data_IF_780571103726
#
_entry.id   IF_780571103726
#
_cell.length_a   1.000
_cell.length_b   1.000
_cell.length_c   1.000
_cell.angle_alpha   90.00
_cell.angle_beta   90.00
_cell.angle_gamma   90.00
#
_symmetry.space_group_name_H-M   'P 1'
#
loop_
_entity.id
_entity.type
_entity.pdbx_description
1 polymer ?
#
# COMPACT_ATOMS: atom_id res chain seq x y z
N UNK A 1 -3.73 -24.03 28.18
CA UNK A 1 -4.87 -23.41 28.18
C UNK A 1 -5.50 -24.00 27.32
N UNK A 2 -7.01 -24.46 28.29
CA UNK A 2 -8.01 -25.55 27.25
C UNK A 2 -8.31 -25.17 25.59
N UNK A 3 -7.49 -25.37 24.56
CA UNK A 3 -8.07 -25.35 23.11
C UNK A 3 -9.36 -25.30 23.06
N UNK A 4 -10.08 -25.73 23.70
CA UNK A 4 -12.24 -25.64 23.06
C UNK A 4 -12.09 -24.12 23.38
N UNK A 5 -11.60 -23.47 24.72
CA UNK A 5 -11.57 -22.37 25.24
C UNK A 5 -10.93 -21.10 24.42
N UNK A 6 -10.02 -21.84 23.27
CA UNK A 6 -9.92 -20.52 22.26
C UNK A 6 -10.24 -20.64 21.16
N UNK A 7 -11.01 -22.02 20.62
CA UNK A 7 -11.66 -21.93 19.20
C UNK A 7 -13.47 -21.12 19.49
N UNK A 8 -13.54 -20.99 21.08
CA UNK A 8 -14.84 -20.36 21.39
C UNK A 8 -14.62 -18.75 21.14
N UNK A 9 -13.04 -18.82 21.44
CA UNK A 9 -13.13 -16.93 21.91
C UNK A 9 -12.70 -16.74 20.79
N UNK A 10 -12.16 -17.23 19.73
CA UNK A 10 -11.67 -17.18 18.53
C UNK A 10 -12.93 -16.78 17.44
N UNK A 11 -14.35 -17.90 17.72
CA UNK A 11 -15.27 -18.06 17.06
C UNK A 11 -15.91 -16.71 17.26
N UNK A 12 -16.02 -16.34 18.37
CA UNK A 12 -16.33 -14.97 19.18
C UNK A 12 -15.89 -13.63 18.28
N UNK A 13 -14.65 -13.56 18.63
CA UNK A 13 -14.22 -12.55 17.64
C UNK A 13 -14.16 -12.60 16.03
N UNK A 14 -14.19 -13.53 15.44
CA UNK A 14 -14.82 -13.49 14.16
C UNK A 14 -16.04 -12.78 13.64
N UNK A 15 -16.78 -13.48 14.46
CA UNK A 15 -18.31 -12.75 14.55
C UNK A 15 -18.29 -11.38 14.44
N UNK A 16 -17.68 -11.27 15.62
CA UNK A 16 -17.35 -9.73 15.69
C UNK A 16 -16.75 -8.86 14.56
N UNK A 17 -15.89 -9.26 13.93
CA UNK A 17 -14.95 -8.58 12.67
C UNK A 17 -16.06 -8.72 11.84
N UNK A 18 -17.02 -9.63 11.76
CA UNK A 18 -18.00 -10.01 10.40
C UNK A 18 -18.95 -8.53 10.45
N UNK A 19 -19.58 -8.51 11.54
CA UNK A 19 -20.60 -7.58 12.02
C UNK A 19 -20.01 -6.61 11.74
N UNK A 20 -19.15 -5.39 12.32
CA UNK A 20 -17.91 -4.74 12.05
C UNK A 20 -17.85 -4.05 10.68
N UNK A 21 -17.62 -5.34 9.53
CA UNK A 21 -17.33 -5.10 8.26
C UNK A 21 -18.67 -5.04 7.74
N UNK A 22 -19.61 -5.85 8.51
CA UNK A 22 -21.20 -5.92 7.22
C UNK A 22 -22.00 -4.08 7.68
N UNK A 23 -21.57 -3.60 8.80
CA UNK A 23 -22.20 -2.29 8.83
C UNK A 23 -21.21 -1.50 8.47
N UNK A 24 -19.42 -1.71 8.11
CA UNK A 24 -18.96 -0.87 7.42
C UNK A 24 -19.70 -0.91 6.14
N UNK A 25 -19.43 -2.04 5.20
CA UNK A 25 -20.45 -1.91 3.76
C UNK A 25 -21.49 -1.40 4.24
N UNK A 26 -22.71 -1.23 4.88
CA UNK A 26 -23.79 -1.06 4.69
C UNK A 26 -23.50 0.54 5.11
N UNK A 27 -22.36 1.29 5.50
CA UNK A 27 -22.10 2.47 5.83
C UNK A 27 -22.13 2.95 3.94
N UNK A 28 -21.64 3.01 2.94
CA UNK A 28 -21.51 2.85 1.76
C UNK A 28 -22.59 2.80 1.27
N UNK A 29 -23.50 2.52 1.47
CA UNK A 29 -25.06 2.90 1.08
C UNK A 29 -25.02 4.70 0.85
N UNK A 30 -24.68 5.09 1.42
CA UNK A 30 -24.66 6.61 1.81
C UNK A 30 -23.60 7.65 0.33
N UNK A 31 -22.96 6.48 -0.16
CA UNK A 31 -21.98 7.34 -1.36
C UNK A 31 -22.03 6.34 -2.69
N UNK A 32 -22.59 4.82 -2.24
CA UNK A 32 -22.71 4.35 -3.25
C UNK A 32 -24.09 3.47 -3.85
N UNK A 33 -23.74 3.16 -5.66
CA UNK A 33 -25.36 2.71 -6.15
C UNK A 33 -25.63 1.40 -5.31
N UNK A 34 -26.85 1.11 -4.40
CA UNK A 34 -27.36 -0.19 -4.20
C UNK A 34 -27.04 -1.05 -4.47
N UNK A 35 -27.10 -1.89 -6.00
CA UNK A 35 -26.36 -2.76 -6.24
C UNK A 35 -24.83 -3.05 -6.48
N UNK A 36 -24.09 -1.88 -6.01
CA UNK A 36 -22.67 -2.17 -5.85
C UNK A 36 -22.31 -2.62 -4.52
N UNK A 37 -23.44 -2.42 -3.79
CA UNK A 37 -23.18 -2.65 -2.14
C UNK A 37 -23.62 -3.81 -1.60
N UNK A 38 -24.69 -4.13 -2.40
CA UNK A 38 -25.17 -5.43 -2.31
C UNK A 38 -24.36 -6.19 -3.34
N UNK A 39 -23.54 -6.32 -4.29
CA UNK A 39 -22.50 -7.33 -4.60
C UNK A 39 -21.43 -7.49 -3.85
N UNK A 40 -20.66 -6.34 -3.29
CA UNK A 40 -19.54 -6.63 -2.15
C UNK A 40 -20.56 -7.20 -0.70
N UNK A 41 -21.82 -6.90 -0.32
CA UNK A 41 -21.92 -7.34 0.49
C UNK A 41 -22.39 -9.14 -0.23
N UNK A 42 -22.34 -9.67 -0.84
CA UNK A 42 -22.93 -10.84 -1.32
C UNK A 42 -21.08 -11.85 -1.64
N UNK A 43 -20.30 -10.83 -2.02
CA UNK A 43 -19.20 -11.55 -2.21
C UNK A 43 -18.51 -11.69 -0.53
N UNK A 44 -18.68 -10.71 0.03
CA UNK A 44 -18.36 -11.02 1.44
C UNK A 44 -18.80 -12.10 2.12
N UNK A 45 -20.02 -11.80 1.77
CA UNK A 45 -21.00 -13.06 2.09
C UNK A 45 -20.16 -14.70 2.09
N UNK A 46 -19.73 -14.66 0.69
CA UNK A 46 -19.31 -15.96 0.29
C UNK A 46 -17.23 -16.40 0.71
N UNK A 47 -17.13 -15.25 0.83
CA UNK A 47 -16.19 -15.09 1.56
C UNK A 47 -15.92 -15.92 3.16
N UNK A 48 -16.78 -15.43 3.65
CA UNK A 48 -16.86 -15.51 5.56
C UNK A 48 -17.65 -16.81 5.55
N UNK A 49 -18.19 -17.72 4.40
CA UNK A 49 -19.25 -18.09 4.49
C UNK A 49 -17.91 -19.43 4.77
N UNK A 50 -17.01 -19.49 2.96
CA UNK A 50 -15.98 -20.34 3.65
C UNK A 50 -14.98 -20.68 4.48
N UNK A 51 -14.87 -19.30 5.13
CA UNK A 51 -14.18 -18.92 6.52
C UNK A 51 -14.61 -19.84 7.56
N UNK A 52 -16.12 -19.65 7.36
CA UNK A 52 -16.59 -20.63 8.64
C UNK A 52 -16.62 -22.02 8.50
N UNK A 53 -17.11 -22.82 7.20
CA UNK A 53 -17.14 -23.78 6.72
C UNK A 53 -15.50 -24.63 7.09
N UNK A 54 -14.51 -23.81 6.82
CA UNK A 54 -13.18 -24.73 7.01
C UNK A 54 -12.98 -24.05 8.90
N UNK A 55 -13.63 -23.06 9.25
CA UNK A 55 -13.44 -23.20 11.24
C UNK A 55 -14.42 -24.58 10.94
N UNK A 56 -15.59 -24.95 11.25
CA UNK A 56 -16.21 -25.90 11.34
C UNK A 56 -15.92 -27.38 11.13
N UNK A 57 -14.80 -27.35 9.67
CA UNK A 57 -13.77 -28.61 9.65
C UNK A 57 -12.98 -28.80 10.22
N UNK A 58 -12.07 -27.73 11.24
CA UNK A 58 -11.61 -27.89 11.90
C UNK A 58 -12.06 -28.24 12.89
N UNK A 59 -13.21 -27.53 13.84
CA UNK A 59 -13.98 -28.32 15.01
C UNK A 59 -14.09 -29.47 14.99
N UNK A 60 -14.51 -29.82 13.61
CA UNK A 60 -15.33 -31.47 13.88
C UNK A 60 -14.09 -32.42 13.77
N UNK A 61 -13.02 -32.37 13.03
CA UNK A 61 -11.67 -32.72 13.27
C UNK A 61 -11.22 -33.32 14.51
N UNK A 62 -11.94 -32.04 15.38
CA UNK A 62 -10.88 -32.04 17.00
C UNK A 62 -12.31 -32.41 17.52
N UNK A 63 -13.27 -32.45 17.31
CA UNK A 63 -14.36 -33.62 18.54
C UNK A 63 -14.37 -34.96 17.80
N UNK A 64 -13.94 -35.10 16.59
CA UNK A 64 -13.31 -36.37 16.00
C UNK A 64 -12.50 -37.24 16.71
N UNK A 65 -11.41 -36.13 17.34
CA UNK A 65 -10.40 -37.14 17.87
C UNK A 65 -10.96 -36.79 19.65
N UNK A 66 -11.81 -36.29 19.94
CA UNK A 66 -12.42 -36.36 21.65
C UNK A 66 -13.42 -37.31 21.65
N UNK A 67 -13.38 -38.26 20.45
CA UNK A 67 -14.94 -39.13 20.57
C UNK A 67 -14.38 -40.79 19.93
N UNK A 68 -13.50 -41.62 20.70
CA UNK A 68 -12.93 -42.74 20.59
C UNK A 68 -13.96 -43.49 21.45
N UNK A 69 -15.15 -43.74 21.21
CA UNK A 69 -16.44 -44.66 21.85
C UNK A 69 -16.25 -45.44 20.25
N UNK A 70 -14.93 -46.46 20.44
CA UNK A 70 -14.97 -48.20 20.50
C UNK A 70 -16.05 -48.32 19.13
N UNK A 71 -15.52 -48.68 18.27
CA UNK A 71 -15.81 -49.61 16.85
C UNK A 71 -14.71 -49.91 16.64
N UNK A 72 -14.93 -51.78 16.33
CA UNK A 72 -13.55 -52.85 15.96
C UNK A 72 -13.96 -52.29 15.03
N UNK A 73 -12.67 -52.24 14.22
CA UNK A 73 -12.37 -52.45 12.70
C UNK A 73 -11.02 -52.04 12.35
N UNK A 74 -9.93 -52.80 11.80
CA UNK A 74 -9.00 -52.89 11.25
C UNK A 74 -7.50 -51.93 11.98
N UNK A 75 -6.77 -52.64 12.80
CA UNK A 75 -5.24 -52.30 12.82
C UNK A 75 -4.35 -51.80 11.53
N UNK A 76 -4.15 -51.10 11.23
CA UNK A 76 -2.99 -50.44 10.54
C UNK A 76 -2.83 -48.91 10.69
N UNK A 77 -3.51 -48.05 10.92
CA UNK A 77 -3.19 -46.89 11.03
C UNK A 77 -2.54 -46.01 11.92
N UNK A 78 -2.21 -46.63 13.34
CA UNK A 78 -1.68 -46.04 14.54
C UNK A 78 -0.33 -46.52 14.13
N UNK A 79 0.10 -47.53 13.67
CA UNK A 79 1.47 -48.11 13.80
C UNK A 79 2.52 -47.39 12.44
N UNK A 80 1.95 -46.73 11.80
CA UNK A 80 1.82 -46.05 10.43
C UNK A 80 2.02 -44.71 10.42
N UNK A 81 1.00 -43.92 11.71
CA UNK A 81 1.81 -42.83 11.61
C UNK A 81 2.59 -42.66 12.55
N UNK A 82 2.87 -42.98 13.46
CA UNK A 82 3.94 -43.15 14.36
C UNK A 82 5.69 -43.32 13.95
N UNK A 83 5.48 -44.32 13.26
CA UNK A 83 6.53 -44.46 12.29
C UNK A 83 6.84 -43.46 10.97
N UNK A 84 6.01 -43.00 10.06
CA UNK A 84 6.21 -42.17 9.40
C UNK A 84 7.28 -40.75 9.93
N UNK A 85 6.16 -39.86 11.44
CA UNK A 85 7.17 -39.25 12.37
C UNK A 85 7.89 -39.48 12.49
N UNK A 86 8.76 -40.45 13.18
CA UNK A 86 10.18 -40.88 13.38
C UNK A 86 11.02 -40.92 11.80
N UNK A 87 10.41 -41.29 10.72
CA UNK A 87 11.61 -41.22 8.92
C UNK A 87 11.11 -39.79 9.19
N UNK A 88 10.21 -38.88 9.17
CA UNK A 88 10.02 -37.42 8.98
C UNK A 88 11.22 -36.93 10.18
N UNK A 89 11.24 -36.98 11.21
CA UNK A 89 12.10 -36.84 11.92
C UNK A 89 13.61 -36.60 11.90
N UNK A 90 14.09 -37.69 11.25
CA UNK A 90 15.14 -38.76 11.10
C UNK A 90 15.48 -37.53 9.75
N UNK A 91 14.76 -37.32 8.67
CA UNK A 91 15.42 -36.61 7.76
C UNK A 91 15.00 -35.26 7.88
N UNK A 92 14.35 -34.66 8.80
CA UNK A 92 14.89 -33.29 9.36
C UNK A 92 15.96 -33.10 9.56
N UNK A 93 16.04 -33.91 11.01
CA UNK A 93 17.46 -33.74 11.43
C UNK A 93 18.74 -33.91 10.90
N UNK A 94 18.71 -34.68 9.63
CA UNK A 94 19.46 -34.94 8.57
C UNK A 94 20.01 -33.85 7.82
N UNK A 95 18.69 -33.10 7.57
CA UNK A 95 18.54 -31.97 6.23
C UNK A 95 19.43 -30.68 7.38
N UNK A 96 18.83 -30.42 8.89
CA UNK A 96 19.44 -29.52 9.59
C UNK A 96 20.96 -29.31 9.75
N UNK A 97 21.12 -31.06 10.25
CA UNK A 97 22.83 -31.15 10.02
C UNK A 97 23.70 -30.47 9.17
N UNK A 98 22.76 -30.88 7.74
CA UNK A 98 23.51 -30.20 6.56
C UNK A 98 23.68 -29.02 6.38
N UNK A 99 22.50 -28.30 6.53
CA UNK A 99 22.58 -26.82 6.90
C UNK A 99 23.63 -26.57 7.75
N UNK A 100 23.52 -27.27 8.92
CA UNK A 100 24.86 -26.47 9.87
C UNK A 100 25.84 -26.79 9.18
N UNK A 101 26.34 -27.39 8.60
CA UNK A 101 27.50 -27.92 7.83
C UNK A 101 27.51 -26.87 6.12
N UNK A 102 26.65 -26.18 6.33
CA UNK A 102 26.56 -25.08 5.67
C UNK A 102 26.45 -25.69 3.84
N UNK A 103 26.13 -26.99 4.10
CA UNK A 103 26.14 -28.21 2.28
C UNK A 103 24.62 -28.01 2.01
N UNK A 104 24.03 -26.79 1.65
CA UNK A 104 22.70 -26.05 1.37
C UNK A 104 22.04 -27.19 0.07
N UNK A 105 23.01 -27.76 -0.36
CA UNK A 105 22.81 -28.67 -1.62
C UNK A 105 22.61 -29.80 -1.48
N UNK A 106 23.18 -30.75 -0.38
CA UNK A 106 23.00 -31.84 0.32
C UNK A 106 21.19 -31.69 1.11
N UNK A 107 21.16 -30.51 2.33
CA UNK A 107 20.20 -30.09 2.56
C UNK A 107 18.73 -30.34 1.92
N UNK A 108 18.89 -29.35 0.67
CA UNK A 108 17.39 -29.38 -0.22
C UNK A 108 17.45 -30.45 -0.92
N UNK A 109 18.12 -31.12 -0.97
CA UNK A 109 18.04 -32.51 -1.67
C UNK A 109 16.99 -33.62 -0.22
N UNK A 110 17.68 -33.32 0.25
CA UNK A 110 16.79 -34.57 1.58
C UNK A 110 15.24 -33.85 1.70
N UNK A 111 15.34 -32.50 1.96
CA UNK A 111 13.68 -31.70 1.48
C UNK A 111 12.80 -31.94 0.60
N UNK A 112 13.57 -31.88 -0.85
CA UNK A 112 13.34 -32.08 -1.74
C UNK A 112 12.79 -33.67 -2.28
N UNK A 113 13.96 -34.33 -1.99
CA UNK A 113 13.35 -35.91 -2.75
C UNK A 113 12.67 -37.38 -1.53
N UNK A 114 13.33 -36.72 -0.07
CA UNK A 114 13.29 -37.41 0.83
C UNK A 114 11.97 -37.18 1.78
N UNK A 115 11.86 -35.65 1.89
CA UNK A 115 10.56 -35.31 2.75
C UNK A 115 9.38 -34.70 1.50
N UNK A 116 9.96 -34.79 0.19
CA UNK A 116 8.62 -34.18 -0.70
C UNK A 116 8.46 -32.68 -0.37
N UNK A 117 9.51 -32.01 0.43
CA UNK A 117 9.29 -30.64 0.43
C UNK A 117 9.70 -29.84 -0.47
N UNK A 118 9.57 -29.70 -1.77
CA UNK A 118 10.02 -29.18 -2.96
C UNK A 118 10.39 -27.07 -1.99
N UNK A 119 9.43 -26.52 -1.35
CA UNK A 119 9.47 -25.40 -1.14
C UNK A 119 10.52 -25.22 0.10
N UNK A 120 10.44 -25.97 1.11
CA UNK A 120 11.53 -25.89 2.03
C UNK A 120 12.91 -26.18 1.05
N UNK A 121 12.84 -27.13 0.52
CA UNK A 121 14.04 -27.67 -0.65
C UNK A 121 14.25 -26.32 -1.27
N UNK A 122 13.51 -25.58 -1.63
CA UNK A 122 13.74 -24.20 -2.78
C UNK A 122 14.41 -23.06 -1.53
N UNK A 123 13.68 -23.23 -0.51
CA UNK A 123 14.33 -21.87 0.69
C UNK A 123 15.53 -22.05 1.10
N UNK A 124 15.79 -23.31 1.13
CA UNK A 124 17.24 -23.83 2.01
C UNK A 124 18.30 -23.32 1.02
N UNK A 125 18.37 -23.74 -0.40
CA UNK A 125 19.00 -23.12 -1.43
C UNK A 125 19.15 -21.85 -1.78
N UNK A 126 18.07 -20.74 -1.12
CA UNK A 126 18.29 -19.62 -1.69
C UNK A 126 19.20 -19.13 -0.81
N UNK A 127 18.51 -19.69 0.86
CA UNK A 127 19.50 -19.14 2.09
C UNK A 127 20.88 -19.51 1.99
N UNK A 128 20.98 -20.40 1.27
CA UNK A 128 23.02 -20.86 0.73
C UNK A 128 23.45 -19.97 0.05
N UNK A 129 22.46 -19.41 -0.52
CA UNK A 129 23.23 -18.31 -1.62
C UNK A 129 22.78 -18.69 -3.20
N UNK A 130 22.49 -20.32 -2.96
CA UNK A 130 22.31 -21.01 -4.43
C UNK A 130 20.97 -20.53 -5.55
N UNK A 131 20.86 -19.30 -5.76
CA UNK A 131 19.96 -18.80 -6.44
C UNK A 131 19.23 -19.35 -7.80
N UNK A 132 20.57 -19.40 -8.30
CA UNK A 132 20.02 -20.24 -9.50
C UNK A 132 19.04 -21.09 -9.68
N UNK A 133 19.45 -22.53 -8.58
CA UNK A 133 19.45 -23.89 -8.25
C UNK A 133 17.97 -23.59 -7.32
N UNK A 134 17.89 -22.80 -6.70
CA UNK A 134 16.27 -22.23 -6.27
C UNK A 134 15.22 -21.88 -7.31
N UNK A 135 15.75 -21.06 -7.65
CA UNK A 135 14.95 -20.53 -9.13
C UNK A 135 13.88 -21.75 -9.86
N UNK A 136 15.37 -22.47 -10.13
CA UNK A 136 14.64 -23.66 -10.87
C UNK A 136 13.88 -24.75 -10.29
N UNK A 137 13.81 -24.59 -8.70
CA UNK A 137 13.08 -25.60 -7.88
C UNK A 137 11.91 -24.86 -8.53
N UNK A 138 11.92 -23.56 -7.95
CA UNK A 138 10.45 -22.40 -7.81
C UNK A 138 9.62 -22.70 -8.84
N UNK A 139 10.35 -22.16 -10.42
CA UNK A 139 10.04 -22.60 -11.64
C UNK A 139 9.69 -24.14 -12.27
N UNK A 140 10.03 -24.93 -12.10
CA UNK A 140 9.74 -26.14 -12.38
C UNK A 140 9.15 -27.00 -11.35
N UNK A 141 9.08 -27.19 -10.49
CA UNK A 141 8.01 -27.57 -9.07
C UNK A 141 7.11 -27.45 -8.50
N UNK A 142 7.88 -26.14 -7.85
CA UNK A 142 6.37 -25.43 -7.44
C UNK A 142 5.49 -24.19 -8.44
N UNK A 143 5.79 -23.88 -9.25
CA UNK A 143 5.43 -23.21 -10.95
C UNK A 143 4.97 -21.95 -9.92
N UNK A 144 6.09 -20.96 -9.18
CA UNK A 144 5.87 -20.20 -8.93
C UNK A 144 7.03 -18.99 -8.97
N UNK A 145 6.27 -18.46 -9.87
CA UNK A 145 7.27 -17.74 -11.47
C UNK A 145 7.93 -16.63 -10.80
N UNK A 146 7.42 -15.94 -9.05
CA UNK A 146 7.23 -14.94 -8.42
C UNK A 146 8.48 -14.64 -7.60
N UNK A 147 8.75 -16.13 -6.86
CA UNK A 147 9.61 -16.27 -6.63
C UNK A 147 10.84 -16.53 -7.07
N UNK A 148 11.17 -17.23 -8.45
CA UNK A 148 11.56 -17.75 -9.08
C UNK A 148 12.32 -16.98 -10.03
N UNK A 149 11.48 -15.54 -10.79
CA UNK A 149 12.48 -14.32 -10.38
C UNK A 149 13.30 -13.44 -9.94
N UNK A 150 12.38 -13.40 -8.46
CA UNK A 150 13.51 -13.20 -7.09
C UNK A 150 14.37 -13.55 -6.83
N UNK A 151 14.86 -14.72 -7.54
CA UNK A 151 15.90 -15.90 -7.19
C UNK A 151 16.76 -15.42 -8.28
N UNK A 152 16.03 -15.49 -9.50
CA UNK A 152 17.07 -15.02 -10.71
C UNK A 152 17.33 -13.82 -10.38
N UNK A 153 16.97 -12.39 -10.06
CA UNK A 153 17.35 -11.50 -10.02
C UNK A 153 18.80 -11.28 -8.85
N UNK A 154 17.68 -11.75 -8.01
CA UNK A 154 19.74 -12.23 -6.92
C UNK A 154 20.71 -13.03 -7.22
N UNK A 155 20.67 -13.72 -8.60
CA UNK A 155 21.54 -14.51 -9.02
C UNK A 155 22.01 -13.70 -10.23
N UNK A 156 21.76 -11.78 -10.38
CA UNK A 156 21.88 -10.98 -11.38
C UNK A 156 22.17 -11.83 -12.96
N UNK A 157 20.80 -12.91 -12.98
CA UNK A 157 20.59 -13.17 -13.92
C UNK A 157 19.73 -12.55 -14.54
N UNK A 158 19.30 -11.29 -14.71
CA UNK A 158 18.27 -10.32 -14.79
C UNK A 158 17.24 -10.38 -16.42
N UNK A 159 18.04 -11.24 -17.09
CA UNK A 159 17.39 -11.63 -18.61
C UNK A 159 16.14 -12.43 -18.01
N UNK A 160 16.68 -13.36 -17.51
CA UNK A 160 15.62 -14.08 -17.40
C UNK A 160 14.91 -13.77 -15.71
N UNK A 161 15.05 -13.07 -15.22
CA UNK A 161 14.02 -12.39 -14.10
C UNK A 161 13.51 -11.34 -14.98
N UNK A 162 13.72 -10.77 -15.40
CA UNK A 162 12.97 -10.02 -17.13
C UNK A 162 11.75 -10.64 -17.66
N UNK A 163 12.09 -11.64 -18.05
CA UNK A 163 11.08 -12.23 -18.79
C UNK A 163 9.91 -13.25 -17.93
N UNK A 164 10.61 -13.40 -16.51
CA UNK A 164 9.46 -13.86 -15.53
C UNK A 164 8.68 -12.30 -15.25
N UNK A 165 9.39 -11.29 -14.61
CA UNK A 165 8.22 -10.19 -14.07
C UNK A 165 7.91 -9.82 -15.44
N UNK A 166 8.11 -10.06 -17.12
CA UNK A 166 6.72 -9.56 -17.97
C UNK A 166 5.81 -10.50 -17.77
N UNK A 167 5.39 -12.02 -17.69
CA UNK A 167 4.16 -12.57 -17.25
C UNK A 167 3.61 -12.21 -15.92
N UNK A 168 4.17 -12.15 -15.54
CA UNK A 168 3.69 -11.50 -13.75
C UNK A 168 3.06 -9.87 -14.68
N UNK A 169 3.21 -9.30 -15.19
CA UNK A 169 3.31 -8.04 -15.39
C UNK A 169 3.09 -6.88 -14.31
N UNK A 170 4.76 -6.98 -13.93
CA UNK A 170 5.17 -6.29 -12.83
C UNK A 170 5.99 -4.89 -13.34
N UNK A 171 5.33 -4.58 -14.16
CA UNK A 171 5.85 -3.49 -15.35
C UNK A 171 7.57 -2.62 -14.66
N UNK A 172 7.21 -1.75 -13.22
CA UNK A 172 7.85 -1.09 -12.63
C UNK A 172 8.95 -1.68 -12.36
N UNK A 173 8.97 -3.36 -11.97
CA UNK A 173 10.68 -4.03 -11.87
C UNK A 173 10.66 -4.63 -12.91
N UNK A 174 10.05 -4.58 -14.50
CA UNK A 174 11.29 -4.93 -15.34
C UNK A 174 11.48 -3.68 -16.01
N UNK A 175 11.07 -2.07 -15.54
CA UNK A 175 12.00 -0.89 -15.83
C UNK A 175 13.15 -0.84 -14.94
N UNK A 176 13.22 -1.30 -13.44
CA UNK A 176 14.17 -1.69 -13.07
C UNK A 176 15.24 -2.19 -13.06
N UNK A 177 15.16 -3.94 -13.93
CA UNK A 177 15.99 -4.61 -14.31
C UNK A 177 16.58 -4.14 -15.65
N UNK A 178 16.07 -3.59 -16.41
CA UNK A 178 16.38 -3.03 -17.76
C UNK A 178 17.72 -1.75 -17.35
N UNK A 179 17.10 -1.06 -16.28
CA UNK A 179 18.04 0.22 -15.81
C UNK A 179 19.42 -0.30 -15.10
N UNK A 180 19.25 -2.09 -14.43
CA UNK A 180 20.61 -2.35 -13.89
C UNK A 180 21.18 -3.21 -15.01
N UNK A 181 20.48 -3.16 -16.06
CA UNK A 181 21.55 -3.66 -17.18
C UNK A 181 22.01 -2.92 -18.34
N UNK A 182 21.94 -1.18 -17.94
CA UNK A 182 21.82 -0.12 -18.60
C UNK A 182 21.43 0.23 -20.00
N UNK A 183 20.08 -0.66 -19.88
CA UNK A 183 19.17 -1.03 -21.32
C UNK A 183 18.18 0.32 -20.90
N UNK A 184 18.67 1.83 -21.15
CA UNK A 184 17.59 2.76 -21.04
C UNK A 184 16.31 2.86 -21.63
N UNK A 185 16.49 2.77 -22.58
CA UNK A 185 15.61 2.94 -23.97
C UNK A 185 14.23 1.85 -23.38
N UNK A 186 14.69 0.50 -23.13
CA UNK A 186 13.77 -0.31 -22.34
C UNK A 186 13.11 0.22 -20.96
N UNK A 187 13.55 0.32 -20.06
CA UNK A 187 13.53 0.49 -19.04
C UNK A 187 12.91 1.71 -18.92
N UNK A 188 12.90 3.18 -19.74
CA UNK A 188 12.00 4.25 -19.97
C UNK A 188 10.32 3.50 -20.55
N UNK A 189 10.42 2.45 -21.61
CA UNK A 189 9.33 2.63 -22.10
C UNK A 189 8.58 1.55 -20.95
N UNK A 190 8.72 0.26 -20.27
CA UNK A 190 8.08 -0.10 -18.93
C UNK A 190 7.94 1.17 -18.06
N UNK A 191 8.34 1.94 -17.87
CA UNK A 191 7.97 3.17 -16.92
C UNK A 191 7.11 4.08 -17.47
N UNK A 192 6.87 4.44 -18.54
CA UNK A 192 5.77 5.01 -19.10
C UNK A 192 4.66 3.94 -19.02
N UNK A 193 4.88 2.76 -19.20
CA UNK A 193 3.22 2.10 -19.06
C UNK A 193 2.95 2.27 -17.39
N UNK A 194 3.86 2.45 -16.54
CA UNK A 194 3.45 2.29 -15.36
C UNK A 194 2.62 3.62 -15.08
N UNK A 195 3.50 4.60 -15.77
CA UNK A 195 3.13 6.10 -15.72
C UNK A 195 1.63 6.24 -15.92
N UNK A 196 1.28 5.38 -17.19
CA UNK A 196 0.12 5.43 -17.65
C UNK A 196 -1.12 4.82 -16.83
N UNK A 197 -0.51 3.56 -16.48
CA UNK A 197 -1.57 3.20 -15.59
C UNK A 197 -1.53 3.51 -14.14
N UNK A 198 -0.63 4.98 -13.68
CA UNK A 198 -0.88 5.37 -12.43
C UNK A 198 -1.84 6.85 -12.85
N UNK A 199 -1.61 7.52 -14.05
CA UNK A 199 -2.66 8.40 -14.83
C UNK A 199 -4.02 8.16 -14.88
N UNK A 200 -4.20 6.98 -15.59
CA UNK A 200 -5.58 6.25 -15.47
C UNK A 200 -6.32 6.23 -14.17
N UNK A 201 -5.26 5.77 -13.45
CA UNK A 201 -5.86 5.69 -12.29
C UNK A 201 -6.32 7.18 -10.89
N UNK A 202 -6.02 7.84 -11.56
CA UNK A 202 -5.52 9.14 -10.97
C UNK A 202 -4.52 9.28 -9.97
N UNK A 203 -4.03 8.61 -9.78
CA UNK A 203 -2.56 8.50 -8.86
C UNK A 203 -1.77 9.57 -9.94
N UNK A 204 -1.69 10.46 -9.66
CA UNK A 204 -0.95 11.66 -10.40
C UNK A 204 0.77 11.82 -9.74
N UNK A 205 0.37 12.05 -8.30
CA UNK A 205 2.28 12.06 -7.79
C UNK A 205 2.49 10.75 -7.87
N UNK A 206 2.09 9.77 -7.67
CA UNK A 206 2.97 8.57 -8.20
C UNK A 206 3.68 8.48 -9.52
N UNK A 207 2.88 9.00 -10.79
CA UNK A 207 2.75 9.30 -11.67
C UNK A 207 4.47 9.96 -11.87
N UNK A 208 4.07 10.86 -11.25
CA UNK A 208 5.17 12.01 -11.52
C UNK A 208 6.86 11.41 -10.61
N UNK A 209 6.55 10.60 -9.52
CA UNK A 209 7.76 9.99 -8.87
C UNK A 209 8.24 9.38 -9.85
N UNK A 210 7.88 8.83 -10.65
CA UNK A 210 8.37 8.03 -11.61
C UNK A 210 9.03 8.84 -12.68
N UNK A 211 8.47 9.37 -13.07
CA UNK A 211 9.35 10.41 -14.34
C UNK A 211 10.53 11.02 -13.47
N UNK A 212 10.41 11.51 -11.99
CA UNK A 212 11.55 12.14 -11.70
C UNK A 212 12.43 11.41 -11.26
N UNK A 213 12.51 10.20 -10.06
CA UNK A 213 13.27 9.05 -9.89
C UNK A 213 13.18 8.07 -10.59
N UNK A 214 12.56 7.84 -11.59
CA UNK A 214 13.27 6.33 -12.00
C UNK A 214 13.76 6.76 -13.79
N UNK A 215 13.16 7.46 -13.94
CA UNK A 215 13.33 8.40 -15.64
C UNK A 215 14.46 9.65 -15.68
N UNK A 216 14.66 10.10 -14.44
CA UNK A 216 15.13 11.30 -14.48
C UNK A 216 14.82 12.27 -15.18
N UNK A 217 13.48 12.85 -15.59
CA UNK A 217 12.90 13.85 -16.25
C UNK A 217 11.78 14.58 -15.43
N UNK A 218 12.83 15.72 -14.49
CA UNK A 218 11.81 16.07 -13.52
C UNK A 218 11.12 17.30 -14.32
N UNK A 219 10.84 17.78 -15.30
CA UNK A 219 10.31 18.73 -16.34
C UNK A 219 8.72 17.92 -16.40
N UNK A 220 8.39 16.91 -16.88
CA UNK A 220 7.30 15.77 -17.23
C UNK A 220 7.18 15.42 -15.97
N UNK A 221 7.38 15.62 -14.93
CA UNK A 221 6.61 15.01 -13.14
C UNK A 221 6.19 16.48 -13.07
N UNK A 222 7.03 17.53 -13.17
CA UNK A 222 6.24 18.83 -12.87
C UNK A 222 4.53 18.93 -14.00
N UNK A 223 4.79 18.55 -14.90
CA UNK A 223 3.74 18.60 -15.66
C UNK A 223 2.37 18.22 -15.11
N UNK A 224 2.99 16.69 -15.11
CA UNK A 224 1.89 15.55 -14.11
C UNK A 224 1.19 16.49 -13.08
N UNK A 225 2.06 16.86 -12.08
CA UNK A 225 1.83 17.53 -10.94
C UNK A 225 0.77 18.31 -11.04
N UNK A 226 0.96 19.50 -12.04
CA UNK A 226 -0.14 20.45 -12.99
C UNK A 226 -1.29 19.92 -13.19
N UNK A 227 -0.82 18.92 -13.92
CA UNK A 227 -2.30 17.96 -14.69
C UNK A 227 -3.08 18.08 -13.47
N UNK A 228 -2.61 16.92 -12.43
CA UNK A 228 -3.20 16.41 -11.45
C UNK A 228 -3.95 17.75 -10.52
N UNK A 229 -3.11 18.68 -10.48
CA UNK A 229 -3.96 19.96 -9.79
C UNK A 229 -5.21 20.36 -10.56
N UNK A 230 -4.71 20.78 -11.88
CA UNK A 230 -5.88 21.42 -12.96
C UNK A 230 -7.03 20.27 -13.12
N UNK A 231 -7.53 19.00 -13.05
CA UNK A 231 -8.11 18.03 -13.09
C UNK A 231 -8.94 17.69 -12.04
N UNK A 232 -8.50 18.40 -10.94
CA UNK A 232 -8.55 17.86 -9.29
C UNK A 232 -8.77 16.60 -9.09
N UNK A 233 -7.61 15.89 -9.18
CA UNK A 233 -7.02 14.79 -9.16
C UNK A 233 -6.27 14.81 -8.07
N UNK A 234 -6.69 14.43 -6.66
CA UNK A 234 -5.62 14.62 -5.40
C UNK A 234 -4.74 16.07 -5.36
N UNK A 235 -5.55 17.25 -5.88
CA UNK A 235 -5.50 18.53 -5.92
C UNK A 235 -4.53 18.85 -4.91
N UNK A 236 -5.07 18.69 -3.31
CA UNK A 236 -3.58 19.32 -2.80
C UNK A 236 -2.30 19.38 -2.77
N UNK A 237 -2.10 17.52 -2.49
CA UNK A 237 -0.80 16.60 -2.53
C UNK A 237 -0.50 17.03 -4.13
N UNK A 238 -0.61 17.23 -5.25
CA UNK A 238 -0.41 17.27 -6.52
C UNK A 238 0.31 18.74 -6.08
N UNK A 239 -0.53 19.91 -5.72
CA UNK A 239 -0.16 21.39 -6.26
C UNK A 239 0.79 21.00 -5.33
N UNK A 240 1.10 20.89 -3.62
CA UNK A 240 1.97 20.74 -2.92
C UNK A 240 2.97 19.86 -3.01
N UNK A 241 3.38 18.89 -3.88
CA UNK A 241 4.29 18.37 -4.60
C UNK A 241 5.19 19.03 -5.83
N UNK A 242 4.24 19.58 -6.49
CA UNK A 242 4.91 20.83 -7.25
C UNK A 242 5.73 21.72 -7.12
N UNK A 243 5.08 22.67 -5.89
CA UNK A 243 5.58 24.10 -4.89
C UNK A 243 6.85 22.94 -4.38
N UNK A 244 6.91 22.08 -3.94
CA UNK A 244 8.21 21.11 -3.46
C UNK A 244 8.93 21.01 -4.67
N UNK A 245 9.11 20.96 -5.62
CA UNK A 245 9.79 20.71 -6.91
C UNK A 245 10.61 21.47 -6.95
N UNK A 246 10.16 22.87 -6.71
CA UNK A 246 10.70 24.24 -6.88
C UNK A 246 11.56 24.62 -5.80
N UNK A 247 13.15 24.79 -6.22
CA UNK A 247 13.96 24.83 -4.81
C UNK A 247 14.27 26.43 -5.03
N UNK A 248 14.28 27.47 -6.23
CA UNK A 248 14.36 28.25 -6.02
C UNK A 248 12.87 29.28 -5.15
N UNK A 249 13.70 29.88 -4.54
CA UNK A 249 12.62 30.64 -3.77
C UNK A 249 11.53 31.56 -4.68
N UNK A 250 12.57 32.16 -5.35
CA UNK A 250 12.59 33.54 -5.85
C UNK A 250 11.37 33.11 -6.72
N UNK A 251 11.77 31.91 -7.53
CA UNK A 251 11.15 31.47 -8.59
C UNK A 251 9.47 30.07 -8.28
N UNK A 252 9.70 29.89 -7.11
CA UNK A 252 8.21 29.84 -5.94
C UNK A 252 7.31 30.76 -5.75
N UNK A 253 7.96 31.62 -5.22
CA UNK A 253 7.17 32.47 -5.14
C UNK A 253 6.53 33.19 -6.55
N UNK A 254 7.08 33.57 -7.53
CA UNK A 254 6.37 33.90 -8.93
C UNK A 254 5.76 32.65 -8.86
N UNK A 255 5.95 31.34 -9.06
CA UNK A 255 5.25 30.03 -9.49
C UNK A 255 3.78 30.25 -9.00
N UNK A 256 4.24 30.20 -7.55
CA UNK A 256 2.59 30.73 -6.60
C UNK A 256 2.12 32.16 -7.43
N UNK A 257 2.37 33.00 -7.28
CA UNK A 257 1.17 34.10 -7.79
C UNK A 257 0.88 33.90 -9.40
N UNK A 258 1.47 33.62 -10.11
CA UNK A 258 1.38 33.05 -11.26
C UNK A 258 0.29 32.03 -11.82
N UNK A 259 0.03 30.89 -10.45
CA UNK A 259 -0.71 30.21 -10.26
C UNK A 259 -1.90 30.18 -10.23
N UNK A 260 -2.24 31.49 -9.08
CA UNK A 260 -2.90 31.96 -8.08
C UNK A 260 -4.02 32.64 -8.93
N UNK A 261 -3.57 33.23 -9.81
CA UNK A 261 -4.23 34.31 -10.44
C UNK A 261 -5.51 33.66 -11.54
N UNK A 262 -5.04 32.46 -11.57
CA UNK A 262 -5.89 31.43 -12.83
C UNK A 262 -6.87 30.61 -11.65
N UNK A 263 -6.50 30.48 -10.37
CA UNK A 263 -7.37 29.17 -9.70
C UNK A 263 -8.53 29.73 -9.58
N UNK A 264 -9.91 29.00 -10.16
CA UNK A 264 -10.98 28.69 -9.79
C UNK A 264 -11.76 29.08 -8.51
N UNK A 265 -12.92 29.51 -8.51
CA UNK A 265 -13.29 29.72 -7.08
C UNK A 265 -13.52 28.56 -5.94
N UNK A 266 -13.86 27.47 -6.76
CA UNK A 266 -13.67 26.32 -5.94
C UNK A 266 -12.61 26.00 -5.69
N UNK A 267 -11.76 25.87 -6.14
CA UNK A 267 -10.16 25.26 -5.51
C UNK A 267 -9.52 26.31 -4.92
N UNK A 268 -9.93 27.44 -4.43
CA UNK A 268 -9.50 28.11 -3.62
C UNK A 268 -9.48 28.14 -2.10
N UNK A 269 -9.90 27.32 -1.73
CA UNK A 269 -9.55 26.48 -0.60
C UNK A 269 -8.79 25.55 -0.02
N UNK A 270 -8.25 24.72 -1.13
CA UNK A 270 -7.43 23.85 -1.32
C UNK A 270 -5.49 24.60 -1.76
N UNK A 271 -6.55 25.92 -2.55
CA UNK A 271 -4.72 27.07 -2.82
C UNK A 271 -4.11 27.35 -1.28
N UNK A 272 -5.64 27.93 -0.62
CA UNK A 272 -5.26 28.22 1.09
C UNK A 272 -4.50 26.92 1.99
N UNK A 273 -5.30 26.16 2.08
CA UNK A 273 -4.49 25.28 2.17
C UNK A 273 -2.54 24.94 1.54
N UNK A 274 -2.93 24.92 0.60
CA UNK A 274 -1.08 24.55 -0.10
C UNK A 274 -0.51 25.90 0.63
N UNK A 275 -1.14 27.15 0.72
CA UNK A 275 -0.20 28.60 1.19
C UNK A 275 0.12 28.22 2.60
N UNK A 276 -0.82 27.58 3.63
CA UNK A 276 -0.55 27.50 5.11
C UNK A 276 0.96 26.46 5.11
N UNK A 277 0.79 25.72 4.32
CA UNK A 277 2.10 25.06 3.97
C UNK A 277 3.52 25.39 3.52
N UNK A 278 3.31 26.65 2.51
CA UNK A 278 4.44 27.06 1.84
C UNK A 278 4.67 28.31 2.82
N UNK A 279 4.02 29.10 3.77
CA UNK A 279 4.14 30.19 3.98
C UNK A 279 5.01 29.59 5.75
N UNK A 280 5.54 28.47 6.19
CA UNK A 280 5.94 27.84 6.91
C UNK A 280 7.38 27.45 6.84
N UNK A 281 7.54 27.68 5.29
CA UNK A 281 9.17 26.66 4.75
C UNK A 281 10.07 28.05 4.68
N UNK A 282 10.08 29.22 4.08
CA UNK A 282 10.50 29.87 4.34
C UNK A 282 10.60 31.34 4.52
N UNK A 283 10.55 32.43 4.92
CA UNK A 283 10.40 33.98 5.89
C UNK A 283 9.89 34.99 4.32
N UNK A 284 10.90 34.56 3.20
CA UNK A 284 10.15 35.30 2.07
C UNK A 284 9.10 35.35 1.03
N UNK A 285 8.77 33.70 1.73
CA UNK A 285 7.82 33.46 1.17
C UNK A 285 6.23 34.24 1.92
N UNK A 286 6.74 34.69 3.28
CA UNK A 286 5.39 34.60 4.24
C UNK A 286 4.48 35.88 3.70
N UNK A 287 5.38 36.77 2.99
CA UNK A 287 4.19 38.11 2.56
C UNK A 287 3.48 37.85 1.77
N UNK A 288 4.31 37.16 0.25
CA UNK A 288 3.31 36.73 -0.68
C UNK A 288 1.60 35.74 -0.29
N UNK A 289 2.16 34.68 0.61
CA UNK A 289 1.50 33.70 0.67
C UNK A 289 0.25 34.28 1.90
N UNK A 290 0.61 35.19 3.24
CA UNK A 290 0.03 35.39 3.63
C UNK A 290 -1.39 36.93 2.92
N UNK A 291 -0.79 37.63 1.75
CA UNK A 291 -1.59 38.55 1.02
C UNK A 291 -2.61 37.83 0.24
N UNK A 292 -2.35 36.51 -0.65
CA UNK A 292 -2.97 35.46 -0.85
C UNK A 292 -4.29 34.95 -0.27
N UNK A 293 -3.79 34.34 1.18
CA UNK A 293 -4.34 33.76 2.17
C UNK A 293 -5.17 35.16 2.41
N UNK A 294 -4.87 35.79 2.80
CA UNK A 294 -6.37 37.04 3.46
C UNK A 294 -7.31 37.68 1.88
N UNK A 295 -6.71 37.17 1.02
CA UNK A 295 -7.69 37.69 -0.34
C UNK A 295 -9.16 36.30 -0.60
N UNK A 296 -7.88 35.21 -0.39
CA UNK A 296 -9.03 34.14 -0.25
C UNK A 296 -9.91 34.27 1.17
N UNK A 297 -9.59 34.34 1.88
CA UNK A 297 -10.30 34.56 3.26
C UNK A 297 -11.01 35.23 3.40
N UNK A 298 -11.22 36.93 2.97
CA UNK A 298 -12.02 37.51 2.74
C UNK A 298 -12.93 37.68 1.83
N UNK A 299 -12.73 36.63 0.46
CA UNK A 299 -13.79 36.81 -0.52
C UNK A 299 -14.84 35.35 -0.07
N UNK A 300 -14.65 34.68 0.90
CA UNK A 300 -15.35 32.89 1.38
C UNK A 300 -15.95 33.28 2.77
N UNK A 301 -15.49 34.20 3.42
CA UNK A 301 -16.17 34.65 4.86
C UNK A 301 -17.45 34.74 4.70
N UNK A 302 -17.65 35.37 3.71
CA UNK A 302 -19.30 35.53 3.64
C UNK A 302 -20.24 34.58 3.67
N UNK A 303 -19.15 33.07 3.16
CA UNK A 303 -20.29 31.82 2.87
C UNK A 303 -19.73 30.65 3.47
N UNK A 304 -18.46 31.20 4.33
CA UNK A 304 -17.82 29.78 4.75
C UNK A 304 -16.74 30.99 6.21
N UNK A 305 -18.14 31.18 7.00
CA UNK A 305 -17.66 31.37 8.14
C UNK A 305 -16.59 31.23 9.02
N UNK A 306 -16.18 29.87 9.26
CA UNK A 306 -15.43 28.97 9.52
C UNK A 306 -13.68 29.46 9.44
N UNK A 307 -13.80 29.85 7.87
CA UNK A 307 -12.24 30.29 7.06
C UNK A 307 -11.13 30.99 7.99
N UNK A 308 -12.08 32.05 8.92
CA UNK A 308 -11.82 32.84 9.59
C UNK A 308 -10.39 32.52 10.63
N UNK A 309 -10.74 31.37 10.75
CA UNK A 309 -9.51 30.29 11.81
C UNK A 309 -8.28 30.32 11.23
N UNK A 310 -8.28 30.26 9.80
CA UNK A 310 -7.34 30.12 9.18
C UNK A 310 -6.30 31.14 9.12
N UNK A 311 -6.54 32.31 9.70
CA UNK A 311 -5.49 33.91 9.91
C UNK A 311 -4.85 33.50 11.07
N UNK A 312 -4.95 32.35 11.79
CA UNK A 312 -3.92 32.53 13.07
C UNK A 312 -2.86 31.46 12.61
N UNK A 313 -3.13 31.11 11.41
CA UNK A 313 -1.59 30.16 10.58
C UNK A 313 -0.32 31.31 9.84
N UNK A 314 -1.22 32.08 9.54
CA UNK A 314 -0.61 33.30 9.12
C UNK A 314 -0.13 34.23 9.65
N UNK A 315 -0.68 34.74 11.05
CA UNK A 315 -0.04 35.31 12.26
C UNK A 315 0.04 34.88 13.29
N UNK A 316 1.40 34.14 13.10
CA UNK A 316 1.92 33.34 14.49
C UNK A 316 2.25 34.17 15.54
N UNK A 317 3.06 35.46 15.45
CA UNK A 317 3.25 36.40 16.18
C UNK A 317 2.16 37.23 16.61
N UNK A 318 1.19 37.02 16.18
CA UNK A 318 0.01 38.61 17.10
C UNK A 318 -0.78 37.49 17.97
N UNK A 319 -0.38 38.17 19.25
CA UNK A 319 -1.42 37.71 20.29
C UNK A 319 -2.41 38.02 20.43
N UNK A 320 -3.13 39.12 19.61
CA UNK A 320 -4.44 38.99 19.32
C UNK A 320 -5.33 38.82 18.57
N UNK A 321 -4.77 38.18 17.31
CA UNK A 321 -5.41 37.31 16.25
C UNK A 321 -6.87 36.56 17.00
N UNK A 322 -6.11 35.78 17.91
CA UNK A 322 -6.84 34.96 18.66
C UNK A 322 -8.04 35.13 18.79
N UNK A 323 -8.38 36.20 19.90
CA UNK A 323 -9.82 37.25 20.33
C UNK A 323 -10.45 38.03 19.22
N UNK A 324 -9.62 38.36 18.28
CA UNK A 324 -10.47 39.02 17.00
C UNK A 324 -11.27 38.05 16.26
N UNK A 325 -10.44 36.99 15.81
CA UNK A 325 -11.21 36.11 15.69
C UNK A 325 -12.47 35.36 16.17
N UNK A 326 -12.03 35.04 17.37
CA UNK A 326 -13.34 34.76 18.31
C UNK A 326 -14.61 36.08 18.30
N UNK A 327 -14.44 37.00 18.39
CA UNK A 327 -15.23 38.47 17.83
C UNK A 327 -16.19 38.60 16.82
N UNK A 328 -15.08 37.93 16.08
CA UNK A 328 -15.53 38.04 14.79
C UNK A 328 -16.98 36.83 14.55
N UNK A 329 -16.64 35.70 14.98
CA UNK A 329 -17.51 34.76 15.04
C UNK A 329 -18.55 34.82 15.81
N UNK A 330 -18.44 35.24 17.23
CA UNK A 330 -19.61 35.39 18.31
C UNK A 330 -20.62 36.59 17.82
N UNK A 331 -20.02 37.77 17.21
CA UNK A 331 -20.71 38.41 16.14
C UNK A 331 -20.98 39.67 17.11
N UNK A 332 -19.94 39.74 18.16
CA UNK A 332 -19.91 40.58 19.04
C UNK A 332 -19.63 42.58 18.67
N UNK A 333 -19.37 42.29 16.96
CA UNK A 333 -19.37 43.44 16.49
C UNK A 333 -20.62 44.07 15.70
N UNK A 334 -21.60 43.29 15.64
CA UNK A 334 -23.13 43.87 15.22
C UNK A 334 -23.64 45.47 16.66
N UNK A 335 -22.70 45.41 17.16
CA UNK A 335 -22.91 46.82 18.07
C UNK A 335 -22.83 48.58 17.54
N UNK A 336 -21.72 48.12 16.22
CA UNK A 336 -21.82 49.62 15.36
C UNK A 336 -21.78 49.34 14.32
N UNK A 337 -23.54 48.69 14.05
CA UNK A 337 -24.11 49.27 12.67
C UNK A 337 -25.77 50.02 13.19
N UNK A 338 -25.02 51.79 13.40
CA UNK A 338 -26.18 52.59 13.56
C UNK A 338 -25.94 53.03 11.95
#
# INVERSE_FOLDING_TARGET
MNKQKFIDKFMAAFFILVIIKVIGILAQLFHQSFWSVIGTLFIFAIVAFIIFAVIIRLESKEKAGNSLGRKNGGGNFYVESSLFDKIRNKYEGLAEKYIAEKDYRKAAKVYMNLLQDNYRGAKTLEDGGLYNEAAAVYLKKLNNKSEAANCFEKAKQYKKAIDLYKELEQKEKVGDLYRQINDVKNANAYYQMVVDDFVTNSQMVKASLIYRKKMEIPDEAQKILLKGWEEDKDAFNCLNNYFTNIFDVKKLELEIQNLYQKVPDYKKITYLEAMKHEFKKDPKLQSTTRTIAYEIISEKIATRSEIVNELKHFNPDDEVILKDISRYKTGRNRMFRN
#
